data_IF_694671576693
#
_entry.id   IF_694671576693
#
_cell.length_a   1.000
_cell.length_b   1.000
_cell.length_c   1.000
_cell.angle_alpha   90.00
_cell.angle_beta   90.00
_cell.angle_gamma   90.00
#
_symmetry.space_group_name_H-M   'P 1'
#
loop_
_entity.id
_entity.type
_entity.pdbx_description
1 polymer ?
#
# COMPACT_ATOMS: atom_id res chain seq x y z
N UNK A 1 4.47 8.79 -0.10
CA UNK A 1 3.22 7.56 0.14
C UNK A 1 2.02 8.50 0.58
N UNK A 2 0.81 7.69 0.63
CA UNK A 2 -0.58 7.79 0.68
C UNK A 2 -0.80 7.30 2.09
N UNK A 3 -1.48 7.97 3.00
CA UNK A 3 -1.83 7.55 4.29
C UNK A 3 -3.41 7.01 4.36
N UNK A 4 -3.82 7.92 3.56
CA UNK A 4 -4.96 7.58 2.86
C UNK A 4 -5.71 6.69 1.93
N UNK A 5 -6.82 6.48 1.54
CA UNK A 5 -7.31 5.62 0.48
C UNK A 5 -8.17 6.13 -0.28
N UNK A 6 -8.31 7.34 -0.73
CA UNK A 6 -9.95 8.26 -1.26
C UNK A 6 -9.56 7.23 -2.50
N UNK A 7 -11.56 7.41 -3.31
CA UNK A 7 -11.54 6.82 -4.65
C UNK A 7 -10.37 7.50 -5.73
N UNK A 8 -9.97 6.58 -6.21
CA UNK A 8 -8.83 7.52 -7.09
C UNK A 8 -7.66 8.60 -6.87
N UNK A 9 -7.31 8.43 -5.69
CA UNK A 9 -6.76 9.55 -4.99
C UNK A 9 -5.46 9.94 -5.79
N UNK A 10 -5.03 9.14 -5.74
CA UNK A 10 -3.26 9.29 -6.94
C UNK A 10 -3.97 9.74 -8.39
N UNK A 11 -4.90 8.98 -9.12
CA UNK A 11 -4.97 9.67 -10.11
C UNK A 11 -5.60 10.95 -10.61
N UNK A 12 -6.42 11.34 -9.53
CA UNK A 12 -6.78 12.54 -8.95
C UNK A 12 -5.54 13.72 -8.87
N UNK A 13 -4.78 13.50 -7.97
CA UNK A 13 -3.35 14.05 -7.79
C UNK A 13 -2.79 15.02 -8.62
N UNK A 14 -2.69 13.55 -9.92
CA UNK A 14 -1.92 13.71 -10.70
C UNK A 14 -2.64 14.47 -11.87
N UNK A 15 -3.74 14.55 -12.04
CA UNK A 15 -4.95 14.93 -12.83
C UNK A 15 -5.03 16.49 -12.73
N UNK A 16 -4.59 17.21 -11.54
CA UNK A 16 -5.04 18.20 -10.86
C UNK A 16 -3.49 18.85 -11.44
N UNK A 17 -2.72 18.11 -11.21
CA UNK A 17 -1.24 18.70 -11.83
C UNK A 17 -1.00 18.79 -13.61
N UNK A 18 -2.04 18.53 -13.98
CA UNK A 18 -1.92 18.08 -15.53
C UNK A 18 -1.67 16.86 -15.97
N UNK A 19 -1.30 16.30 -14.63
CA UNK A 19 -0.77 14.81 -15.87
C UNK A 19 -1.23 13.51 -15.53
N UNK A 20 -1.01 12.78 -16.97
CA UNK A 20 -1.48 11.63 -17.03
C UNK A 20 -1.05 10.25 -16.28
N UNK A 21 -1.33 9.35 -15.52
CA UNK A 21 -1.19 7.95 -14.75
C UNK A 21 -1.36 6.92 -15.82
N UNK A 22 -0.02 6.76 -16.54
CA UNK A 22 -0.03 5.43 -17.54
C UNK A 22 0.15 4.37 -16.66
N UNK A 23 0.63 3.91 -16.17
CA UNK A 23 1.04 2.50 -15.04
C UNK A 23 0.92 2.69 -13.43
N UNK A 24 0.24 2.42 -12.68
CA UNK A 24 0.07 2.78 -11.21
C UNK A 24 -0.02 1.52 -10.82
N UNK A 25 0.94 0.97 -9.92
CA UNK A 25 1.24 -0.46 -8.93
C UNK A 25 1.75 -0.18 -7.69
N UNK A 26 0.76 -0.50 -6.73
CA UNK A 26 1.15 -0.65 -5.37
C UNK A 26 1.91 -1.31 -4.84
N UNK A 27 3.45 -1.12 -4.78
CA UNK A 27 4.56 -1.91 -4.42
C UNK A 27 4.62 -2.04 -2.68
N UNK A 28 4.00 -1.66 -2.04
CA UNK A 28 4.01 -1.79 -0.85
C UNK A 28 3.08 -1.37 0.28
N UNK A 29 1.90 -1.87 1.26
CA UNK A 29 1.30 -1.37 2.41
C UNK A 29 1.54 -1.72 3.55
N UNK A 30 1.73 -0.60 4.26
CA UNK A 30 2.45 -1.05 5.66
C UNK A 30 3.60 -1.65 5.49
N UNK A 31 3.85 -2.44 6.66
CA UNK A 31 5.39 -3.22 6.69
C UNK A 31 5.45 -4.01 5.43
N UNK A 32 4.36 -4.13 4.80
CA UNK A 32 4.33 -5.40 3.60
C UNK A 32 4.80 -4.75 2.66
N UNK A 33 5.67 -5.76 2.00
CA UNK A 33 6.29 -5.56 0.34
C UNK A 33 6.09 -6.13 -0.54
N UNK A 34 5.66 -5.66 -1.63
CA UNK A 34 5.22 -6.59 -2.95
C UNK A 34 6.78 -7.09 -3.19
N UNK A 35 8.00 -6.72 -3.46
CA UNK A 35 9.39 -7.57 -3.72
C UNK A 35 9.04 -7.97 -5.42
N UNK A 36 9.59 -9.43 -5.13
CA UNK A 36 9.70 -9.99 -6.69
C UNK A 36 8.78 -10.93 -6.47
N UNK A 37 7.30 -10.81 -6.26
CA UNK A 37 6.48 -11.44 -6.09
C UNK A 37 5.75 -11.38 -7.73
N UNK A 38 5.46 -12.84 -8.26
CA UNK A 38 4.68 -12.79 -9.63
C UNK A 38 3.51 -11.87 -9.48
N UNK A 39 3.02 -11.58 -10.68
CA UNK A 39 1.29 -10.96 -10.71
C UNK A 39 0.66 -12.17 -10.35
N UNK A 40 -0.71 -11.91 -9.85
CA UNK A 40 -1.36 -13.24 -9.27
C UNK A 40 -1.47 -14.07 -8.44
N UNK A 41 0.18 -14.24 -7.72
CA UNK A 41 0.69 -14.62 -6.66
C UNK A 41 0.56 -14.75 -5.62
N UNK A 42 0.14 -14.67 -4.32
CA UNK A 42 0.36 -14.70 -3.24
C UNK A 42 1.16 -15.62 -2.27
N UNK A 43 1.82 -14.67 -1.09
CA UNK A 43 2.79 -15.53 0.05
C UNK A 43 1.71 -15.41 1.24
N UNK A 44 2.14 -16.26 2.38
CA UNK A 44 2.04 -15.61 3.79
C UNK A 44 2.63 -14.64 4.40
N UNK A 45 2.14 -13.94 5.39
CA UNK A 45 2.93 -12.56 6.10
C UNK A 45 3.75 -13.21 6.82
N UNK A 46 5.00 -12.35 6.66
CA UNK A 46 6.05 -12.91 7.79
C UNK A 46 5.56 -12.66 8.88
N UNK A 47 6.66 -13.47 9.88
CA UNK A 47 6.28 -13.65 11.72
C UNK A 47 6.85 -11.98 12.01
N UNK A 48 7.46 -11.39 11.52
CA UNK A 48 7.94 -9.71 11.54
C UNK A 48 7.12 -8.90 10.53
N UNK A 49 5.93 -8.81 9.74
CA UNK A 49 5.34 -8.03 8.96
C UNK A 49 4.20 -8.38 9.94
N UNK A 50 3.81 -9.00 10.66
CA UNK A 50 2.24 -9.75 11.49
C UNK A 50 2.46 -9.34 12.76
N UNK A 51 3.78 -9.12 13.18
CA UNK A 51 4.22 -8.37 14.79
C UNK A 51 4.26 -6.85 14.34
N UNK A 52 4.40 -6.27 13.60
CA UNK A 52 4.45 -4.84 13.19
C UNK A 52 3.03 -4.45 12.78
N UNK A 53 1.84 -5.27 11.77
CA UNK A 53 0.70 -5.27 12.04
C UNK A 53 -0.20 -5.07 13.07
N UNK A 54 0.05 -5.95 13.98
CA UNK A 54 -0.49 -6.01 15.46
C UNK A 54 -0.36 -4.90 16.11
N UNK A 55 0.47 -4.46 16.22
CA UNK A 55 1.06 -3.04 16.99
C UNK A 55 1.02 -1.78 16.24
N UNK A 56 0.80 -2.03 15.04
CA UNK A 56 0.26 -0.70 14.23
C UNK A 56 -1.57 -0.75 14.87
N UNK A 57 -2.08 -1.71 14.86
CA UNK A 57 -3.70 -1.93 15.10
C UNK A 57 -4.30 -1.15 16.50
N UNK A 58 -2.97 -2.15 17.51
CA UNK A 58 -3.44 -1.39 19.04
C UNK A 58 -2.82 -0.03 19.14
N UNK A 59 -1.91 0.37 18.08
CA UNK A 59 -1.79 1.98 18.83
C UNK A 59 -2.77 2.41 17.98
N UNK A 60 -3.94 2.21 16.77
CA UNK A 60 -4.62 2.72 16.06
C UNK A 60 -6.21 2.96 16.83
N UNK A 61 -6.37 1.77 17.81
CA UNK A 61 -7.62 1.52 18.56
C UNK A 61 -7.34 2.34 19.89
N UNK A 62 -6.60 3.20 20.10
CA UNK A 62 -7.08 3.76 21.21
C UNK A 62 -7.38 5.35 20.95
#
# INVERSE_FOLDING_TARGET
TIAEGRTREVRRLCEALNLDVDRLVRTRFGPVQLGSLPSGATRPVKPNEAAVIDALVERAGR
#
